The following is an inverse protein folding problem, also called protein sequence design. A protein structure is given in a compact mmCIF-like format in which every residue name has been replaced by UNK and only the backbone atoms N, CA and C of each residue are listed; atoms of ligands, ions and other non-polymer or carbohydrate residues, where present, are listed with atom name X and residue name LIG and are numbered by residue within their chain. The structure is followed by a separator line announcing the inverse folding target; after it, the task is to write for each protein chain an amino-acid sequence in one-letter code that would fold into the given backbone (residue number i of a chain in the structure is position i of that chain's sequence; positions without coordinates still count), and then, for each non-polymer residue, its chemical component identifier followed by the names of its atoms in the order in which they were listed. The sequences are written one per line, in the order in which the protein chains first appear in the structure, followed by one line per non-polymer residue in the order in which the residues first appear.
data_IF_469354437246
#
_entry.id   IF_469354437246
#
_cell.length_a   1.000
_cell.length_b   1.000
_cell.length_c   1.000
_cell.angle_alpha   90.00
_cell.angle_beta   90.00
_cell.angle_gamma   90.00
#
_symmetry.space_group_name_H-M   'P 1'
#
loop_
_entity.id
_entity.type
_entity.pdbx_description
1 polymer ?
#
# COMPACT_ATOMS: atom_id res chain seq x y z
N UNK A 1 6.68 -28.01 -5.56
CA UNK A 1 5.91 -26.78 -5.74
C UNK A 1 5.03 -27.10 -6.79
N UNK A 2 3.79 -26.36 -6.56
CA UNK A 2 2.66 -25.60 -7.62
C UNK A 2 2.99 -24.69 -8.75
N UNK A 3 3.80 -25.11 -9.98
CA UNK A 3 3.78 -24.25 -10.52
C UNK A 3 2.13 -23.30 -11.29
N UNK A 4 2.32 -22.14 -10.58
CA UNK A 4 0.97 -21.82 -10.90
C UNK A 4 1.68 -20.97 -11.93
N UNK A 5 0.36 -20.64 -13.42
CA UNK A 5 0.62 -19.61 -14.39
C UNK A 5 0.76 -18.52 -14.31
N UNK A 6 1.59 -17.56 -15.12
CA UNK A 6 1.45 -16.52 -14.95
C UNK A 6 0.32 -15.76 -14.98
N UNK A 7 -0.77 -16.25 -15.79
CA UNK A 7 -1.86 -15.46 -15.60
C UNK A 7 -2.39 -15.64 -14.24
N UNK A 8 -1.86 -16.33 -13.22
CA UNK A 8 -2.41 -17.09 -11.98
C UNK A 8 -2.44 -16.00 -11.04
N UNK A 9 -0.90 -15.82 -11.44
CA UNK A 9 0.11 -14.93 -10.80
C UNK A 9 -0.37 -13.35 -10.69
N UNK A 10 -0.69 -13.12 -12.13
CA UNK A 10 -1.35 -11.55 -12.31
C UNK A 10 -2.46 -11.84 -11.63
N UNK A 11 -2.98 -12.42 -11.34
CA UNK A 11 -4.69 -12.04 -10.54
C UNK A 11 -4.38 -12.41 -9.18
N UNK A 12 -2.93 -13.13 -8.92
CA UNK A 12 -2.77 -13.01 -7.37
C UNK A 12 -2.41 -11.81 -6.73
N UNK A 13 -1.28 -11.08 -7.88
CA UNK A 13 -0.98 -9.74 -7.75
C UNK A 13 -1.97 -8.63 -7.49
N UNK A 14 -3.56 -9.31 -8.47
CA UNK A 14 -4.13 -7.98 -8.50
C UNK A 14 -5.30 -8.21 -6.88
N UNK A 15 -5.56 -9.54 -6.55
CA UNK A 15 -6.30 -9.40 -5.52
C UNK A 15 -5.44 -9.19 -4.33
N UNK A 16 -4.29 -9.47 -4.45
CA UNK A 16 -3.18 -8.36 -3.17
C UNK A 16 -3.16 -6.94 -2.94
N UNK A 17 -3.24 -6.71 -3.97
CA UNK A 17 -2.88 -5.03 -4.82
C UNK A 17 -4.43 -4.47 -3.80
N UNK A 18 -5.65 -4.86 -4.74
CA UNK A 18 -7.22 -4.62 -4.01
C UNK A 18 -7.08 -5.01 -2.34
N UNK A 19 -6.45 -6.02 -2.09
CA UNK A 19 -6.87 -6.16 -0.28
C UNK A 19 -5.86 -4.83 0.62
N UNK A 20 -4.41 -4.73 0.08
CA UNK A 20 -4.19 -3.50 0.28
C UNK A 20 -4.50 -2.30 0.29
N UNK A 21 -5.01 -1.75 -1.19
CA UNK A 21 -5.86 -0.74 -1.36
C UNK A 21 -7.09 -0.90 -0.39
N UNK A 22 -7.89 -1.54 0.10
CA UNK A 22 -9.11 -1.70 1.10
C UNK A 22 -8.72 -1.26 2.17
N UNK A 23 -7.03 -1.81 2.49
CA UNK A 23 -6.32 -1.69 3.95
C UNK A 23 -5.84 -0.21 3.78
N UNK A 24 -5.40 0.73 2.92
CA UNK A 24 -5.34 2.24 2.78
C UNK A 24 -6.86 2.68 2.97
N UNK A 25 -7.77 2.37 1.97
CA UNK A 25 -8.99 2.75 1.80
C UNK A 25 -9.88 2.87 3.64
N UNK A 26 -10.19 2.14 4.36
CA UNK A 26 -10.51 1.93 5.93
C UNK A 26 -9.22 2.30 6.86
N UNK A 27 -7.79 3.05 6.69
CA UNK A 27 -7.19 3.11 7.23
C UNK A 27 -6.93 2.30 8.55
N UNK A 28 -6.86 0.80 8.16
CA UNK A 28 -6.26 -0.15 9.21
C UNK A 28 -5.10 -0.06 9.26
N UNK A 29 -4.14 0.44 10.15
CA UNK A 29 -3.34 0.77 9.85
C UNK A 29 -2.00 -0.70 10.55
N UNK A 30 -3.15 -1.08 11.60
CA UNK A 30 -2.41 -2.47 11.86
C UNK A 30 -2.58 -3.74 10.64
N UNK A 31 -2.82 -3.71 9.83
CA UNK A 31 -3.21 -4.60 8.77
C UNK A 31 -2.23 -4.46 7.49
N UNK A 32 -1.24 -2.45 7.78
CA UNK A 32 -0.83 -2.28 6.45
C UNK A 32 0.43 -3.05 6.34
N UNK A 33 1.34 -3.28 7.32
CA UNK A 33 2.62 -3.77 6.86
C UNK A 33 2.52 -5.91 6.34
N UNK A 34 1.35 -6.01 6.84
CA UNK A 34 0.93 -7.64 6.63
C UNK A 34 0.73 -7.44 4.67
N UNK A 35 -0.19 -7.00 4.55
CA UNK A 35 -0.57 -6.58 3.26
C UNK A 35 0.31 -6.41 2.25
N UNK A 36 0.94 -5.14 2.58
CA UNK A 36 2.10 -4.40 2.30
C UNK A 36 2.89 -5.76 1.60
N UNK A 37 3.62 -6.87 2.49
CA UNK A 37 4.61 -7.80 2.54
C UNK A 37 3.63 -8.77 1.38
N UNK A 38 2.45 -9.05 1.44
CA UNK A 38 1.57 -9.84 0.64
C UNK A 38 1.65 -9.65 -0.79
N UNK A 39 1.59 -8.09 -1.23
CA UNK A 39 1.52 -7.51 -2.17
C UNK A 39 3.37 -7.24 -2.76
N UNK A 40 4.36 -7.35 -2.10
CA UNK A 40 5.70 -7.41 -1.99
C UNK A 40 5.76 -8.78 -2.58
N UNK A 41 4.97 -10.13 -1.95
CA UNK A 41 5.51 -11.51 -2.01
C UNK A 41 4.99 -11.71 -3.59
N UNK A 42 3.83 -11.42 -3.90
CA UNK A 42 3.23 -11.71 -4.93
C UNK A 42 3.87 -10.87 -6.39
N UNK A 43 4.33 -9.77 -6.55
CA UNK A 43 5.30 -9.14 -7.64
C UNK A 43 5.74 -9.38 -7.19
N UNK A 44 7.20 -9.82 -6.55
CA UNK A 44 8.26 -10.96 -6.62
C UNK A 44 7.80 -12.36 -7.38
N UNK A 45 7.00 -13.00 -7.19
CA UNK A 45 6.99 -14.15 -7.64
C UNK A 45 6.90 -13.87 -9.36
N UNK A 46 5.80 -12.79 -9.30
CA UNK A 46 5.59 -12.07 -11.28
C UNK A 46 6.79 -11.94 -11.58
N UNK A 47 7.56 -11.11 -11.32
CA UNK A 47 8.93 -10.85 -11.96
C UNK A 47 10.06 -11.83 -12.10
N UNK A 48 9.83 -13.15 -11.23
CA UNK A 48 10.89 -14.72 -11.47
C UNK A 48 9.96 -15.07 -12.64
N UNK A 49 8.84 -15.13 -12.44
CA UNK A 49 7.99 -15.86 -13.68
C UNK A 49 8.17 -15.08 -15.02
N UNK A 50 7.93 -14.12 -15.09
CA UNK A 50 8.45 -12.83 -15.85
C UNK A 50 9.89 -13.50 -16.80
N UNK A 51 11.10 -13.42 -15.87
CA UNK A 51 12.08 -14.02 -16.11
C UNK A 51 12.47 -14.86 -17.29
N UNK A 52 11.35 -16.17 -17.04
CA UNK A 52 11.34 -17.24 -16.91
C UNK A 52 10.73 -17.50 -18.48
N UNK A 53 9.93 -16.68 -19.05
CA UNK A 53 8.12 -16.84 -20.07
C UNK A 53 8.58 -14.98 -20.54
N UNK A 54 9.22 -14.65 -21.25
CA UNK A 54 9.51 -13.57 -21.72
C UNK A 54 8.29 -13.25 -22.80
N UNK A 55 7.96 -14.35 -23.61
CA UNK A 55 7.17 -14.54 -24.85
C UNK A 55 5.50 -13.84 -23.88
N UNK A 56 5.11 -12.81 -23.23
CA UNK A 56 4.08 -12.40 -23.13
C UNK A 56 3.09 -12.75 -24.60
N UNK A 57 1.95 -12.99 -24.41
CA UNK A 57 0.40 -12.37 -25.17
C UNK A 57 0.02 -11.12 -25.24
N UNK A 58 -0.35 -10.44 -25.98
CA UNK A 58 -0.38 -9.10 -25.88
C UNK A 58 -1.93 -8.60 -24.57
N UNK A 59 -2.33 -9.83 -24.58
CA UNK A 59 -3.47 -9.37 -23.47
C UNK A 59 -3.06 -9.51 -21.75
N UNK A 60 -1.82 -10.22 -21.89
CA UNK A 60 -0.84 -10.57 -20.76
C UNK A 60 -0.08 -9.20 -20.43
N UNK A 61 0.41 -8.66 -21.54
CA UNK A 61 1.30 -7.20 -21.82
C UNK A 61 0.39 -6.09 -21.05
N UNK A 62 -1.05 -6.37 -21.58
CA UNK A 62 -1.70 -5.09 -21.27
C UNK A 62 -2.60 -5.34 -19.44
N UNK A 63 -2.46 -6.39 -19.27
CA UNK A 63 -3.13 -7.09 -17.72
C UNK A 63 -1.87 -6.30 -16.86
N UNK A 64 -0.44 -7.01 -17.37
CA UNK A 64 0.50 -5.75 -16.42
C UNK A 64 0.49 -4.58 -16.24
N UNK A 65 0.35 -3.67 -17.59
CA UNK A 65 0.63 -2.60 -17.64
C UNK A 65 -0.81 -2.03 -16.74
N UNK A 66 -1.80 -2.06 -16.83
CA UNK A 66 -2.99 -1.99 -15.90
C UNK A 66 -2.71 -1.91 -14.16
N UNK A 67 -2.16 -3.34 -14.18
CA UNK A 67 -1.51 -3.73 -12.75
C UNK A 67 -0.49 -2.66 -12.47
N UNK A 68 0.08 -2.14 -13.17
CA UNK A 68 0.93 -1.05 -12.70
C UNK A 68 0.98 0.46 -12.59
N UNK A 69 -0.33 0.66 -13.43
CA UNK A 69 -1.08 1.90 -13.25
C UNK A 69 -1.75 1.77 -12.30
N UNK A 70 -2.17 0.43 -11.66
CA UNK A 70 -3.05 0.65 -10.37
C UNK A 70 -2.65 0.64 -8.99
N UNK A 71 -1.24 0.05 -9.18
CA UNK A 71 -0.50 0.13 -8.05
C UNK A 71 0.06 1.32 -7.52
N UNK A 72 0.82 2.26 -8.92
CA UNK A 72 1.32 3.72 -8.94
C UNK A 72 -0.19 4.44 -7.96
N UNK A 73 -1.23 4.21 -8.01
CA UNK A 73 -2.22 4.90 -8.34
C UNK A 73 -2.28 4.28 -6.21
N UNK A 74 -2.24 3.47 -5.81
CA UNK A 74 -2.45 2.87 -4.41
C UNK A 74 -1.33 3.75 -3.81
N UNK A 75 -0.23 3.71 -4.25
CA UNK A 75 0.76 4.52 -3.41
C UNK A 75 0.71 5.52 -3.35
N UNK A 76 0.53 6.40 -4.35
CA UNK A 76 -0.52 8.30 -4.25
C UNK A 76 -1.20 8.04 -3.41
N UNK A 77 -2.06 7.31 -3.15
CA UNK A 77 -2.98 7.23 -1.88
C UNK A 77 -2.67 7.27 -0.54
N UNK A 78 -1.95 5.89 -0.67
CA UNK A 78 -1.21 5.76 0.95
C UNK A 78 -0.42 6.96 1.26
N UNK A 79 0.59 7.60 0.09
CA UNK A 79 1.14 9.11 0.51
C UNK A 79 0.50 9.94 0.62
N UNK A 80 -0.65 9.97 0.15
CA UNK A 80 -1.68 11.42 0.84
C UNK A 80 -2.15 10.93 2.06
N UNK A 81 -2.70 9.83 2.61
CA UNK A 81 -3.04 9.16 3.73
C UNK A 81 -1.84 9.75 4.78
N UNK A 82 -1.32 9.09 4.66
CA UNK A 82 0.29 9.12 5.46
C UNK A 82 0.54 11.09 5.69
N UNK A 83 0.48 11.77 4.89
CA UNK A 83 0.38 12.86 5.10
C UNK A 83 -0.76 13.71 6.07
N UNK A 84 -1.84 13.35 5.65
CA UNK A 84 -3.15 13.63 6.22
C UNK A 84 -2.47 13.15 8.21
N UNK A 85 -2.08 12.08 7.97
CA UNK A 85 -1.66 11.41 9.44
C UNK A 85 -0.96 12.21 10.01
N UNK A 86 0.30 12.30 9.71
CA UNK A 86 1.20 13.60 9.63
C UNK A 86 1.04 14.90 9.89
N UNK A 87 0.16 15.65 9.52
CA UNK A 87 -0.55 17.02 9.50
C UNK A 87 -1.27 16.61 11.13
N UNK A 88 -2.31 16.02 11.22
CA UNK A 88 -3.10 15.26 12.67
C UNK A 88 -2.03 15.58 13.76
N UNK A 89 -1.24 14.59 13.16
CA UNK A 89 0.34 14.35 15.05
C UNK A 89 0.47 16.27 15.01
N UNK A 90 0.90 16.82 14.37
CA UNK A 90 1.79 17.98 14.24
C UNK A 90 0.58 19.13 14.95
N UNK A 91 -0.73 18.61 14.68
CA UNK A 91 -2.01 19.40 15.62
C UNK A 91 -2.16 19.10 16.96
N UNK A 92 -2.28 17.81 17.26
CA UNK A 92 -2.02 17.48 18.33
C UNK A 92 -1.20 17.56 19.61
N UNK A 93 0.29 17.65 18.92
CA UNK A 93 1.40 17.81 19.80
C UNK A 93 1.49 19.74 19.83
N UNK A 94 0.75 20.41 19.11
CA UNK A 94 0.58 21.99 18.83
C UNK A 94 -0.92 21.94 19.96
N UNK A 95 -1.42 20.99 20.16
CA UNK A 95 -2.89 20.93 21.10
C UNK A 95 -2.35 20.85 22.93
N UNK A 96 -1.23 19.68 22.85
CA UNK A 96 -0.91 19.48 23.98
C UNK A 96 -0.23 20.58 24.27
N UNK A 97 1.07 21.17 23.71
CA UNK A 97 2.05 22.68 24.14
C UNK A 97 1.23 23.28 24.71
N UNK A 98 -0.05 24.06 23.92
CA UNK A 98 -0.81 24.66 24.75
C UNK A 98 -1.70 24.77 25.98
N UNK A 99 -1.79 23.27 25.97
CA UNK A 99 -2.62 22.57 27.55
C UNK A 99 -1.98 22.97 29.11
N UNK A 100 -0.27 22.51 28.37
CA UNK A 100 0.84 22.27 29.35
C UNK A 100 1.01 23.91 29.48
N UNK A 101 0.88 25.11 28.36
CA UNK A 101 1.57 26.27 28.65
C UNK A 101 0.47 26.69 29.76
N UNK A 102 -1.27 26.28 29.50
CA UNK A 102 -2.58 26.89 30.18
C UNK A 102 -2.36 26.37 31.67
N UNK A 103 -2.18 25.00 32.10
CA UNK A 103 -1.67 24.59 33.17
C UNK A 103 -1.08 25.06 33.76
N UNK A 104 0.15 25.52 33.54
CA UNK A 104 1.93 25.91 34.20
C UNK A 104 1.10 27.52 34.51
N UNK A 105 0.32 28.21 33.39
CA UNK A 105 -0.25 29.77 33.91
C UNK A 105 -1.50 29.97 35.59
N UNK A 106 -2.00 28.24 35.09
CA UNK A 106 -3.19 28.21 36.20
C UNK A 106 -2.79 27.87 37.38
N UNK A 107 -1.81 27.46 37.85
CA UNK A 107 -1.09 26.73 38.76
C UNK A 107 0.30 27.48 39.12
N UNK A 108 1.02 28.28 38.68
CA UNK A 108 2.04 29.06 38.99
C UNK A 108 1.53 30.57 39.80
#
# INVERSE_FOLDING_TARGET
MNNLSFEQQLKRCQDALDTFNQCIRKRNWARLEVNGNAINREMKQLQLLFAKAPDLDVEMQNRMRYLEIKFRRVQRQLAAQMGAVQEDLVMLERGIRRADTIRATLHG
#
